data_IF_534715519224
#
_entry.id   IF_534715519224
#
_cell.length_a   1.000
_cell.length_b   1.000
_cell.length_c   1.000
_cell.angle_alpha   90.00
_cell.angle_beta   90.00
_cell.angle_gamma   90.00
#
_symmetry.space_group_name_H-M   'P 1'
#
loop_
_entity.id
_entity.type
_entity.pdbx_description
1 polymer ?
#
# COMPACT_ATOMS: atom_id res chain seq x y z
N UNK A 1 -71.03 0.86 -64.75
CA UNK A 1 -70.85 2.06 -65.32
C UNK A 1 -69.57 2.69 -64.41
N UNK A 2 -68.04 3.19 -65.58
CA UNK A 2 -67.23 3.17 -65.52
C UNK A 2 -66.12 2.90 -64.91
N UNK A 3 -65.48 2.20 -65.64
CA UNK A 3 -64.36 2.26 -66.32
C UNK A 3 -63.46 3.52 -66.10
N UNK A 4 -62.06 3.28 -65.44
CA UNK A 4 -60.77 4.04 -65.43
C UNK A 4 -59.53 3.31 -65.50
N UNK A 5 -59.07 3.67 -66.98
CA UNK A 5 -57.96 3.05 -67.02
C UNK A 5 -56.68 2.84 -66.34
N UNK A 6 -55.99 1.57 -66.19
CA UNK A 6 -54.43 1.79 -65.48
C UNK A 6 -53.87 2.44 -66.53
N UNK A 7 -52.78 3.42 -66.23
CA UNK A 7 -51.92 3.57 -66.79
C UNK A 7 -50.77 3.18 -66.34
N UNK A 8 -49.85 2.19 -67.32
CA UNK A 8 -48.67 1.42 -66.84
C UNK A 8 -47.63 2.56 -66.95
N UNK A 9 -46.66 3.04 -66.18
CA UNK A 9 -45.67 3.57 -66.08
C UNK A 9 -44.26 2.76 -66.05
N UNK A 10 -43.63 2.72 -67.56
CA UNK A 10 -42.84 2.08 -67.72
C UNK A 10 -41.48 2.34 -66.31
N UNK A 11 -40.77 1.60 -65.89
CA UNK A 11 -39.45 1.95 -65.00
C UNK A 11 -38.72 2.47 -65.50
N UNK A 12 -37.78 3.68 -64.98
CA UNK A 12 -36.88 4.35 -65.70
C UNK A 12 -35.17 3.41 -65.41
N UNK A 13 -34.81 3.08 -66.33
CA UNK A 13 -33.48 2.65 -66.49
C UNK A 13 -32.43 3.61 -65.32
N UNK A 14 -31.74 2.70 -64.34
CA UNK A 14 -30.97 3.49 -63.33
C UNK A 14 -29.56 4.06 -63.97
N UNK A 15 -29.79 5.26 -63.72
CA UNK A 15 -28.14 6.35 -64.26
C UNK A 15 -26.27 5.32 -63.48
N UNK A 16 -26.02 5.27 -64.58
CA UNK A 16 -24.68 4.61 -64.63
C UNK A 16 -23.86 5.65 -63.37
N UNK A 17 -23.24 5.10 -62.27
CA UNK A 17 -22.78 5.79 -61.29
C UNK A 17 -21.52 6.14 -61.84
N UNK A 18 -21.29 7.54 -61.63
CA UNK A 18 -19.76 7.68 -62.35
C UNK A 18 -18.59 6.33 -61.74
N UNK A 19 -17.69 6.80 -62.18
CA UNK A 19 -16.27 5.34 -62.25
C UNK A 19 -15.42 6.12 -60.95
N UNK A 20 -14.87 4.98 -60.05
CA UNK A 20 -14.74 5.60 -58.73
C UNK A 20 -13.31 6.73 -59.33
N UNK A 21 -13.10 7.67 -58.42
CA UNK A 21 -11.88 8.20 -59.01
C UNK A 21 -10.70 7.43 -58.16
N UNK A 22 -9.45 7.39 -59.24
CA UNK A 22 -8.52 6.53 -59.51
C UNK A 22 -7.98 7.31 -58.00
N UNK A 23 -7.85 6.33 -56.97
CA UNK A 23 -7.02 7.00 -56.04
C UNK A 23 -5.35 6.73 -55.97
N UNK A 24 -5.37 8.19 -56.20
CA UNK A 24 -3.59 7.78 -55.85
C UNK A 24 -2.61 7.39 -55.33
N UNK A 25 -1.59 6.55 -54.59
CA UNK A 25 -1.12 5.68 -53.48
C UNK A 25 -0.85 7.15 -52.89
N UNK A 26 -0.94 6.96 -51.82
CA UNK A 26 -0.05 8.20 -51.08
C UNK A 26 1.02 7.72 -50.76
N UNK A 27 2.16 7.93 -51.89
CA UNK A 27 3.58 7.10 -51.83
C UNK A 27 4.23 8.64 -51.62
N UNK A 28 4.32 9.90 -51.00
CA UNK A 28 5.18 11.01 -51.43
C UNK A 28 5.05 11.20 -49.61
N UNK A 29 3.84 11.27 -48.77
CA UNK A 29 3.71 11.61 -47.59
C UNK A 29 3.93 11.05 -46.34
N UNK A 30 4.53 9.42 -46.48
CA UNK A 30 5.22 8.57 -45.65
C UNK A 30 6.41 8.47 -45.55
N UNK A 31 7.02 9.44 -46.38
CA UNK A 31 8.95 9.51 -45.98
C UNK A 31 8.93 10.62 -45.16
N UNK A 32 8.14 11.39 -44.87
CA UNK A 32 8.73 12.65 -44.26
C UNK A 32 8.21 12.09 -42.44
N UNK A 33 7.58 11.52 -42.61
CA UNK A 33 7.34 11.46 -40.57
C UNK A 33 7.81 10.08 -40.27
N UNK A 34 8.88 9.26 -40.72
CA UNK A 34 10.04 8.53 -40.50
C UNK A 34 11.28 9.07 -40.11
N UNK A 35 11.00 10.04 -39.50
CA UNK A 35 12.25 10.78 -38.63
C UNK A 35 11.62 10.35 -37.25
N UNK A 36 11.33 9.15 -37.17
CA UNK A 36 11.87 8.96 -35.65
C UNK A 36 12.63 8.71 -34.94
N UNK A 37 13.02 10.26 -34.21
CA UNK A 37 13.52 10.32 -33.23
C UNK A 37 14.22 9.06 -32.69
N UNK A 38 15.40 8.70 -33.03
CA UNK A 38 15.83 7.68 -31.98
C UNK A 38 15.81 7.47 -30.99
N UNK A 39 15.56 6.70 -30.29
CA UNK A 39 15.07 6.73 -28.88
C UNK A 39 16.22 7.18 -27.79
N UNK A 40 16.17 8.02 -27.01
CA UNK A 40 17.11 8.56 -26.57
C UNK A 40 17.81 7.76 -25.82
N UNK A 41 19.28 7.54 -26.08
CA UNK A 41 19.89 6.88 -25.86
C UNK A 41 19.77 6.70 -24.02
N UNK A 42 19.52 6.11 -23.36
CA UNK A 42 19.24 5.72 -22.12
C UNK A 42 20.77 5.54 -21.76
N UNK A 43 21.06 6.56 -21.01
CA UNK A 43 22.74 6.31 -20.21
C UNK A 43 22.59 5.73 -19.34
N UNK A 44 22.51 4.59 -18.86
CA UNK A 44 22.84 3.24 -18.17
C UNK A 44 23.48 3.79 -16.75
N UNK A 45 24.61 4.04 -17.47
CA UNK A 45 25.45 4.35 -15.92
C UNK A 45 24.84 5.71 -15.36
N UNK A 46 24.81 6.44 -15.73
CA UNK A 46 24.27 7.84 -15.59
C UNK A 46 22.65 7.42 -14.16
N UNK A 47 21.63 6.39 -15.02
CA UNK A 47 20.67 6.16 -14.34
C UNK A 47 21.22 5.40 -12.98
N UNK A 48 22.14 4.14 -13.41
CA UNK A 48 22.28 3.51 -12.44
C UNK A 48 22.99 4.24 -10.98
N UNK A 49 24.09 5.39 -11.66
CA UNK A 49 24.46 6.16 -10.13
C UNK A 49 23.29 6.89 -9.65
N UNK A 50 22.69 7.73 -10.56
CA UNK A 50 21.54 8.42 -9.66
C UNK A 50 20.74 7.57 -8.60
N UNK A 51 19.92 6.53 -9.15
CA UNK A 51 19.44 5.40 -8.10
C UNK A 51 20.92 5.29 -6.91
N UNK A 52 22.08 4.66 -6.91
CA UNK A 52 22.96 4.44 -6.34
C UNK A 52 22.92 5.73 -5.15
N UNK A 53 22.63 7.11 -6.12
CA UNK A 53 23.17 8.14 -4.86
C UNK A 53 21.88 8.52 -4.09
N UNK A 54 20.39 8.19 -4.79
CA UNK A 54 19.61 7.80 -3.87
C UNK A 54 19.56 7.45 -3.17
N UNK A 55 19.92 6.10 -3.21
CA UNK A 55 19.62 5.15 -2.03
C UNK A 55 20.53 5.64 -0.53
N UNK A 56 21.78 6.18 -1.24
CA UNK A 56 22.83 6.60 0.15
C UNK A 56 21.55 7.66 0.49
N UNK A 57 21.35 9.05 -0.37
CA UNK A 57 20.78 10.38 0.39
C UNK A 57 19.73 9.26 1.42
N UNK A 58 18.87 8.77 0.87
CA UNK A 58 17.68 7.95 1.56
C UNK A 58 18.21 7.30 2.81
N UNK A 59 19.81 7.18 3.02
CA UNK A 59 20.19 6.21 4.29
C UNK A 59 20.16 6.97 5.09
N UNK A 60 21.00 7.89 4.48
CA UNK A 60 22.15 9.31 5.64
C UNK A 60 20.96 9.81 6.12
N UNK A 61 19.34 10.01 5.13
CA UNK A 61 18.54 10.71 5.56
C UNK A 61 17.41 9.75 7.15
N UNK A 62 17.13 8.74 6.57
CA UNK A 62 17.11 7.53 7.79
C UNK A 62 17.77 8.29 9.32
N UNK A 63 19.24 7.56 9.14
CA UNK A 63 20.36 7.80 9.90
C UNK A 63 19.91 9.22 10.32
N UNK A 64 20.11 10.48 10.05
CA UNK A 64 20.12 11.88 10.74
C UNK A 64 18.12 12.09 11.61
N UNK A 65 17.55 11.57 10.45
CA UNK A 65 16.27 11.43 11.99
C UNK A 65 16.52 10.40 12.75
N UNK A 66 16.39 9.08 12.72
CA UNK A 66 16.94 8.65 13.53
C UNK A 66 17.50 9.15 15.22
N UNK A 67 19.15 9.96 14.75
CA UNK A 67 19.03 10.80 15.37
C UNK A 67 18.13 11.83 16.52
N UNK A 68 17.80 12.85 15.35
CA UNK A 68 17.03 13.77 15.43
C UNK A 68 15.83 13.03 16.32
N UNK A 69 14.91 11.84 16.37
CA UNK A 69 13.88 11.39 17.18
C UNK A 69 14.21 10.79 18.56
N UNK A 70 15.82 10.36 18.40
CA UNK A 70 16.41 10.27 19.61
C UNK A 70 16.62 12.11 21.07
N UNK A 71 16.95 12.77 20.21
CA UNK A 71 17.45 13.77 20.99
C UNK A 71 15.81 14.59 21.17
N UNK A 72 14.81 14.80 20.11
CA UNK A 72 13.80 14.83 20.03
C UNK A 72 12.61 14.21 21.77
N UNK A 73 11.97 14.82 21.88
CA UNK A 73 11.09 13.79 23.00
C UNK A 73 10.69 14.85 24.18
N UNK A 74 9.45 13.98 24.96
CA UNK A 74 8.67 14.76 25.93
C UNK A 74 9.87 14.91 27.73
N UNK A 75 10.96 14.31 27.64
CA UNK A 75 11.83 14.31 28.50
C UNK A 75 12.80 15.28 28.81
N UNK A 76 13.24 16.28 27.91
CA UNK A 76 14.20 17.39 27.72
C UNK A 76 15.28 17.33 27.80
N UNK A 77 16.01 15.87 27.32
CA UNK A 77 16.96 15.82 27.22
C UNK A 77 18.71 16.19 27.12
N UNK A 78 19.40 16.48 27.59
CA UNK A 78 20.60 17.40 26.64
C UNK A 78 21.47 16.29 26.06
N UNK A 79 21.74 16.71 24.77
CA UNK A 79 22.12 15.97 23.86
C UNK A 79 23.32 14.96 24.71
N UNK A 80 24.22 15.55 25.22
CA UNK A 80 25.37 14.70 25.85
C UNK A 80 24.76 13.80 26.28
N UNK A 81 24.11 13.68 27.59
CA UNK A 81 22.97 12.96 28.25
C UNK A 81 22.82 11.48 27.02
N UNK A 82 21.84 11.50 26.37
CA UNK A 82 21.33 10.98 25.01
C UNK A 82 22.67 10.48 24.55
N UNK A 83 23.76 10.80 24.31
CA UNK A 83 25.13 10.28 23.25
C UNK A 83 25.76 9.59 24.73
N UNK A 84 25.49 9.88 26.08
CA UNK A 84 26.19 9.15 26.60
C UNK A 84 25.52 7.72 27.17
N UNK A 85 23.98 7.98 27.27
CA UNK A 85 23.25 6.91 27.24
C UNK A 85 23.37 5.60 26.42
N UNK A 86 23.78 6.04 24.86
CA UNK A 86 23.64 4.96 24.14
C UNK A 86 25.40 4.86 23.36
N UNK A 87 26.44 5.33 23.97
CA UNK A 87 28.03 5.03 24.11
C UNK A 87 28.29 3.83 24.98
N UNK A 88 27.56 4.65 26.06
CA UNK A 88 27.99 4.17 28.10
C UNK A 88 29.46 4.27 28.17
N UNK A 89 30.01 5.79 27.52
CA UNK A 89 31.73 6.03 27.43
C UNK A 89 31.41 7.17 29.04
N UNK A 90 30.28 7.78 29.14
CA UNK A 90 30.09 8.89 29.82
C UNK A 90 28.63 8.35 31.37
N UNK A 91 28.99 9.11 32.12
CA UNK A 91 27.82 8.88 33.13
C UNK A 91 26.65 9.90 32.52
N UNK A 92 25.52 9.00 32.11
CA UNK A 92 24.53 9.20 31.87
C UNK A 92 23.21 8.77 33.43
N UNK A 93 22.26 10.30 33.24
CA UNK A 93 21.54 9.39 34.27
C UNK A 93 20.69 8.84 33.79
N UNK A 94 20.43 7.96 35.31
CA UNK A 94 19.24 6.81 34.83
C UNK A 94 18.42 6.91 34.17
N UNK A 95 17.79 8.34 34.77
CA UNK A 95 15.99 8.57 33.85
C UNK A 95 16.68 8.63 32.24
N UNK A 96 17.79 9.09 32.01
CA UNK A 96 17.94 9.15 30.41
C UNK A 96 18.30 7.90 30.02
N UNK A 97 19.12 7.24 30.77
CA UNK A 97 19.23 5.42 30.08
C UNK A 97 17.85 5.00 30.04
N UNK A 98 17.01 4.82 30.91
CA UNK A 98 15.87 3.99 30.96
C UNK A 98 14.82 4.74 29.68
N UNK A 99 14.80 6.11 29.48
CA UNK A 99 14.37 6.75 28.22
C UNK A 99 14.79 6.44 27.19
N UNK A 100 16.04 6.58 26.88
CA UNK A 100 16.82 6.25 25.60
C UNK A 100 16.91 4.87 25.23
N UNK A 101 16.84 3.72 26.28
CA UNK A 101 17.36 2.61 25.85
C UNK A 101 16.13 1.40 25.51
N UNK A 102 14.96 1.99 26.67
CA UNK A 102 14.16 1.31 26.92
C UNK A 102 13.15 1.79 26.06
N UNK A 103 12.58 2.81 25.91
CA UNK A 103 11.38 3.52 25.32
C UNK A 103 11.85 3.93 23.75
N UNK A 104 12.57 4.65 23.49
CA UNK A 104 13.27 5.26 22.32
C UNK A 104 14.26 4.46 21.29
N UNK A 105 14.79 4.31 21.78
CA UNK A 105 15.89 2.97 21.11
C UNK A 105 14.87 2.09 20.05
N UNK A 106 14.08 1.13 21.08
CA UNK A 106 13.30 0.35 20.11
C UNK A 106 11.90 0.32 19.84
N UNK A 107 11.24 1.92 19.59
CA UNK A 107 10.44 2.72 19.13
C UNK A 107 10.65 3.23 17.59
N UNK A 108 12.22 3.92 17.53
CA UNK A 108 12.89 4.53 16.29
C UNK A 108 13.16 2.84 15.78
N UNK A 109 14.00 1.66 16.69
CA UNK A 109 14.09 0.75 15.79
C UNK A 109 12.83 0.25 14.42
N UNK A 110 11.90 -0.17 15.72
CA UNK A 110 10.73 -0.64 14.65
C UNK A 110 10.08 0.59 13.92
N UNK A 111 10.48 1.81 14.14
CA UNK A 111 10.18 2.29 12.92
C UNK A 111 10.40 2.17 11.64
N UNK A 112 12.13 2.01 11.75
CA UNK A 112 12.97 1.32 10.39
C UNK A 112 12.47 0.43 9.98
N UNK A 113 12.35 -0.46 10.45
CA UNK A 113 11.95 -2.22 10.48
C UNK A 113 10.84 -2.22 9.62
N UNK A 114 8.99 -1.20 10.21
CA UNK A 114 8.30 -1.48 9.46
C UNK A 114 8.28 -0.23 8.12
N UNK A 115 9.16 0.83 7.90
CA UNK A 115 9.42 1.52 7.08
C UNK A 115 9.87 0.61 5.68
N UNK A 116 10.56 -0.15 6.25
CA UNK A 116 11.26 -1.13 5.51
C UNK A 116 10.42 -1.87 5.09
N UNK A 117 9.87 -3.01 5.69
CA UNK A 117 9.22 -3.69 5.06
C UNK A 117 7.83 -3.38 4.42
N UNK A 118 7.67 -1.98 4.86
CA UNK A 118 6.41 -1.53 3.69
C UNK A 118 6.89 -1.32 2.25
N UNK A 119 8.60 -0.83 2.15
CA UNK A 119 8.39 0.11 1.13
C UNK A 119 9.18 -0.79 0.10
N UNK A 120 9.72 -2.48 0.53
CA UNK A 120 9.92 -3.39 0.29
C UNK A 120 8.16 -4.19 -0.54
N UNK A 121 6.97 -4.08 0.31
CA UNK A 121 6.36 -4.82 -0.08
C UNK A 121 5.18 -3.79 -1.29
N UNK A 122 5.89 -2.70 -1.01
CA UNK A 122 4.80 -1.66 -1.99
C UNK A 122 5.44 -1.46 -3.48
N UNK A 123 7.28 -1.83 -3.11
CA UNK A 123 7.99 -2.13 -4.74
C UNK A 123 7.15 -3.76 -5.00
N UNK A 124 7.23 -4.06 -4.71
CA UNK A 124 6.53 -6.03 -4.81
C UNK A 124 5.44 -5.75 -5.67
N UNK A 125 4.40 -5.21 -4.67
CA UNK A 125 3.12 -4.98 -5.41
C UNK A 125 2.62 -3.83 -6.48
N UNK A 126 3.92 -2.52 -6.54
CA UNK A 126 3.38 -1.97 -7.48
C UNK A 126 3.99 -3.07 -8.76
N UNK A 127 5.15 -3.71 -8.95
CA UNK A 127 5.81 -4.46 -9.81
C UNK A 127 4.69 -5.60 -10.29
N UNK A 128 4.51 -6.01 -9.48
CA UNK A 128 3.30 -7.60 -9.71
C UNK A 128 2.19 -6.78 -10.38
N UNK A 129 1.15 -6.01 -10.06
CA UNK A 129 0.44 -5.24 -10.73
C UNK A 129 0.46 -4.12 -11.62
N UNK A 130 1.73 -3.65 -11.91
CA UNK A 130 2.01 -3.13 -12.91
C UNK A 130 1.12 -1.73 -12.90
N UNK A 131 1.02 -1.34 -11.69
CA UNK A 131 0.19 -0.25 -11.31
C UNK A 131 1.19 0.29 -10.04
N UNK A 132 1.43 1.95 -10.43
CA UNK A 132 2.40 2.81 -9.26
C UNK A 132 1.43 3.03 -7.83
N UNK A 133 0.07 3.14 -8.09
CA UNK A 133 -0.47 3.59 -7.01
C UNK A 133 -0.88 2.28 -6.27
N UNK A 134 -0.33 1.20 -6.22
CA UNK A 134 -0.47 -0.94 -5.82
C UNK A 134 -0.14 -0.23 -4.34
N UNK A 135 -0.65 -0.52 -3.48
CA UNK A 135 0.21 -0.77 -2.01
C UNK A 135 -0.49 -2.10 -1.04
N UNK A 136 -0.09 -2.11 -0.39
CA UNK A 136 -0.29 -2.93 0.75
C UNK A 136 -1.82 -3.29 1.38
N UNK A 137 -2.29 -1.74 1.55
CA UNK A 137 -3.20 -0.99 2.00
C UNK A 137 -4.38 -0.97 0.65
N UNK A 138 -4.00 -0.62 -0.41
CA UNK A 138 -5.20 -0.67 -1.70
C UNK A 138 -5.87 -2.06 -1.69
N UNK A 139 -5.03 -3.33 -1.61
CA UNK A 139 -5.27 -4.87 -1.42
C UNK A 139 -6.31 -5.00 -0.53
N UNK A 140 -6.83 -4.27 0.85
CA UNK A 140 -7.48 -4.61 1.85
C UNK A 140 -6.76 -5.30 3.05
N UNK A 141 -5.98 -5.73 2.91
CA UNK A 141 -5.16 -6.39 3.82
C UNK A 141 -4.57 -5.83 5.42
N UNK A 142 -5.00 -4.22 5.05
CA UNK A 142 -5.13 -3.49 6.45
C UNK A 142 -6.34 -4.02 6.98
N UNK A 143 -7.19 -3.70 5.86
CA UNK A 143 -9.06 -3.56 6.50
C UNK A 143 -9.24 -5.25 7.11
N UNK A 144 -8.36 -6.34 6.67
CA UNK A 144 -8.38 -7.86 7.27
C UNK A 144 -8.38 -7.90 8.95
N UNK A 145 -6.65 -7.32 8.59
CA UNK A 145 -6.13 -6.88 10.08
C UNK A 145 -6.51 -6.26 11.25
N UNK A 146 -7.28 -5.00 10.82
CA UNK A 146 -8.45 -4.22 11.83
C UNK A 146 -9.52 -5.02 12.11
N UNK A 147 -10.37 -5.81 11.41
CA UNK A 147 -11.13 -6.60 11.46
C UNK A 147 -10.80 -8.06 12.60
N UNK A 148 -9.57 -8.38 12.63
CA UNK A 148 -8.86 -9.48 13.60
C UNK A 148 -8.80 -9.06 14.42
N UNK A 149 -8.11 -7.78 14.61
CA UNK A 149 -8.06 -7.02 15.71
C UNK A 149 -9.20 -6.84 16.62
N UNK A 150 -10.14 -6.04 15.99
CA UNK A 150 -11.40 -5.75 16.25
C UNK A 150 -12.25 -7.13 17.33
N UNK A 151 -12.28 -7.94 16.63
CA UNK A 151 -12.93 -9.36 16.91
C UNK A 151 -12.12 -9.53 18.22
N UNK A 152 -11.03 -9.85 18.58
CA UNK A 152 -10.65 -10.14 19.46
C UNK A 152 -10.82 -8.91 20.47
N UNK A 153 -10.29 -7.91 20.23
CA UNK A 153 -11.08 -6.44 21.87
C UNK A 153 -12.62 -6.90 21.69
N UNK A 154 -13.25 -7.29 20.92
CA UNK A 154 -14.63 -7.44 21.61
C UNK A 154 -15.41 -8.42 21.89
N UNK A 155 -15.15 -9.54 20.85
CA UNK A 155 -15.46 -10.90 21.31
C UNK A 155 -14.57 -11.66 22.04
N UNK A 156 -13.25 -11.57 22.33
CA UNK A 156 -12.34 -12.00 23.18
C UNK A 156 -11.82 -13.44 22.47
N UNK A 157 -12.53 -13.61 20.96
CA UNK A 157 -11.78 -14.83 20.38
C UNK A 157 -10.53 -14.63 19.74
N UNK A 158 -9.74 -15.43 20.41
CA UNK A 158 -8.11 -15.37 19.60
C UNK A 158 -8.09 -16.99 19.90
N UNK A 159 -6.94 -17.55 18.77
CA UNK A 159 -6.34 -18.86 18.67
C UNK A 159 -5.57 -19.78 19.88
N UNK A 160 -5.72 -18.59 20.95
CA UNK A 160 -4.57 -19.24 21.86
C UNK A 160 -5.11 -18.03 23.25
N UNK A 161 -5.88 -18.31 24.28
CA UNK A 161 -6.20 -17.42 25.43
C UNK A 161 -5.12 -16.98 26.16
N UNK A 162 -4.03 -17.94 25.96
CA UNK A 162 -2.49 -17.67 26.87
C UNK A 162 -1.80 -16.61 27.05
N UNK A 163 -1.99 -16.61 25.26
CA UNK A 163 -0.87 -14.92 24.62
C UNK A 163 -0.86 -14.00 25.28
N UNK A 164 -2.18 -13.65 26.31
CA UNK A 164 -2.12 -12.25 27.03
C UNK A 164 -1.85 -11.02 25.71
N UNK A 165 -1.05 -9.96 26.03
CA UNK A 165 -0.63 -9.00 25.23
C UNK A 165 -0.74 -9.37 23.34
N UNK A 166 -0.27 -10.52 23.20
CA UNK A 166 0.34 -10.82 22.10
C UNK A 166 -0.62 -10.98 21.27
N UNK A 167 -2.31 -11.36 21.89
CA UNK A 167 -3.71 -11.58 20.56
C UNK A 167 -4.22 -11.07 20.17
N UNK A 168 -4.15 -9.71 20.43
CA UNK A 168 -4.58 -9.10 19.40
C UNK A 168 -3.98 -8.85 18.28
N UNK A 169 -2.15 -8.38 17.96
CA UNK A 169 -1.57 -8.35 17.08
C UNK A 169 -1.53 -9.68 16.38
N UNK A 170 -1.24 -10.86 17.31
CA UNK A 170 -1.42 -12.10 16.17
C UNK A 170 -2.72 -12.21 15.75
N UNK A 171 -3.94 -12.41 15.69
CA UNK A 171 -5.60 -12.57 15.26
C UNK A 171 -4.93 -11.21 14.31
N UNK A 172 -4.32 -10.04 14.28
CA UNK A 172 -4.77 -8.94 13.45
C UNK A 172 -3.95 -9.83 11.90
N UNK A 173 -2.42 -10.40 12.24
CA UNK A 173 -1.93 -10.99 11.78
C UNK A 173 -2.39 -12.46 10.69
N UNK A 174 -3.14 -13.02 11.64
CA UNK A 174 -3.53 -14.23 10.90
C UNK A 174 -4.66 -13.29 10.33
N UNK A 175 -5.54 -12.43 10.30
CA UNK A 175 -6.49 -11.65 9.22
C UNK A 175 -5.66 -11.43 7.73
N UNK A 176 -4.93 -10.76 8.11
CA UNK A 176 -3.73 -9.85 7.26
C UNK A 176 -3.51 -11.10 5.95
N UNK A 177 -2.93 -12.46 6.71
CA UNK A 177 -2.53 -13.44 5.59
C UNK A 177 -3.94 -13.50 5.47
N UNK A 178 -5.08 -14.55 5.74
CA UNK A 178 -6.18 -14.93 5.24
C UNK A 178 -6.79 -13.38 4.18
N UNK A 179 -6.92 -12.37 4.72
CA UNK A 179 -6.86 -11.48 3.70
C UNK A 179 -6.13 -11.46 2.28
N UNK A 180 -4.74 -11.93 2.13
CA UNK A 180 -3.68 -12.34 1.18
C UNK A 180 -4.32 -13.08 0.50
N UNK A 181 -4.80 -14.52 1.32
CA UNK A 181 -5.17 -16.02 0.54
C UNK A 181 -6.57 -15.48 -0.61
N UNK A 182 -7.31 -14.69 0.30
CA UNK A 182 -8.70 -14.56 -0.38
C UNK A 182 -8.15 -13.61 -1.79
N UNK A 183 -7.48 -12.63 -1.45
CA UNK A 183 -7.47 -12.09 -2.72
C UNK A 183 -6.19 -13.01 -4.06
N UNK A 184 -5.17 -13.86 -3.40
CA UNK A 184 -5.28 -14.41 -4.70
C UNK A 184 -6.11 -15.36 -4.69
N UNK A 185 -7.00 -16.43 -4.39
CA UNK A 185 -8.09 -17.29 -4.77
C UNK A 185 -8.87 -16.07 -5.91
N UNK A 186 -9.27 -15.00 -5.44
CA UNK A 186 -10.09 -13.90 -6.31
C UNK A 186 -9.47 -13.77 -7.81
N UNK A 187 -7.89 -13.65 -7.44
CA UNK A 187 -7.05 -13.36 -8.69
C UNK A 187 -6.52 -14.76 -9.63
N UNK A 188 -6.23 -15.85 -8.67
CA UNK A 188 -6.94 -17.15 -9.28
C UNK A 188 -7.60 -17.28 -10.40
N UNK A 189 -8.99 -16.91 -9.77
CA UNK A 189 -10.44 -17.08 -10.68
C UNK A 189 -10.44 -16.44 -11.95
N UNK A 190 -10.21 -15.13 -11.94
CA UNK A 190 -9.69 -14.16 -13.10
C UNK A 190 -8.24 -14.32 -13.94
N UNK A 191 -7.72 -15.41 -14.18
CA UNK A 191 -6.15 -15.54 -14.48
C UNK A 191 -5.49 -14.49 -13.44
N UNK A 192 -5.69 -13.94 -12.86
CA UNK A 192 -4.48 -13.06 -11.94
C UNK A 192 -4.22 -12.15 -12.70
N UNK A 193 -6.02 -11.28 -13.56
CA UNK A 193 -5.58 -9.78 -14.46
C UNK A 193 -4.98 -8.99 -13.19
N UNK A 194 -4.16 -7.73 -12.71
CA UNK A 194 -3.79 -6.72 -11.97
C UNK A 194 -5.71 -6.47 -11.47
N UNK A 195 -6.12 -5.60 -12.42
CA UNK A 195 -7.59 -5.20 -12.57
C UNK A 195 -8.53 -5.94 -11.40
N UNK A 196 -8.35 -7.03 -11.58
CA UNK A 196 -9.37 -8.54 -11.07
C UNK A 196 -8.64 -8.04 -9.51
N UNK A 197 -7.96 -8.23 -9.03
CA UNK A 197 -6.66 -8.22 -7.86
C UNK A 197 -7.05 -7.13 -7.08
N UNK A 198 -6.81 -6.30 -7.83
CA UNK A 198 -7.45 -3.97 -7.17
C UNK A 198 -8.94 -4.25 -7.00
N UNK A 199 -9.85 -4.73 -8.02
CA UNK A 199 -11.19 -4.97 -7.42
C UNK A 199 -11.31 -5.35 -6.33
N UNK A 200 -11.02 -6.79 -6.43
CA UNK A 200 -11.11 -7.66 -5.45
C UNK A 200 -10.61 -7.18 -4.17
N UNK A 201 -9.62 -6.66 -3.67
CA UNK A 201 -8.93 -6.17 -2.91
C UNK A 201 -9.91 -4.93 -2.01
N UNK A 202 -10.34 -3.78 -3.11
CA UNK A 202 -11.21 -2.92 -2.66
C UNK A 202 -12.66 -3.99 -2.01
N UNK A 203 -13.16 -4.74 -2.68
CA UNK A 203 -14.04 -5.46 -2.21
C UNK A 203 -14.17 -6.11 -1.08
N UNK A 204 -12.92 -6.45 -0.43
CA UNK A 204 -12.79 -7.19 0.69
C UNK A 204 -12.29 -5.88 1.46
N UNK A 205 -11.86 -4.96 1.08
CA UNK A 205 -11.71 -3.49 2.17
C UNK A 205 -13.06 -3.34 2.51
N UNK A 206 -13.98 -3.43 1.98
CA UNK A 206 -15.30 -2.46 1.89
C UNK A 206 -16.12 -4.02 3.26
N UNK A 207 -15.91 -4.97 2.94
CA UNK A 207 -16.37 -6.81 3.33
C UNK A 207 -15.80 -6.35 4.95
N UNK A 208 -14.78 -6.34 5.32
CA UNK A 208 -14.14 -6.43 6.08
C UNK A 208 -14.28 -4.72 7.24
N UNK A 209 -14.06 -3.93 6.41
CA UNK A 209 -14.97 -2.38 6.88
C UNK A 209 -16.01 -2.29 7.83
N UNK A 210 -17.06 -3.15 7.45
CA UNK A 210 -18.32 -3.24 7.32
C UNK A 210 -18.57 -4.28 8.37
N UNK A 211 -17.78 -5.41 8.73
CA UNK A 211 -18.29 -6.79 9.34
C UNK A 211 -17.39 -6.17 11.20
N UNK A 212 -16.17 -4.74 10.45
CA UNK A 212 -15.48 -3.90 11.95
C UNK A 212 -16.33 -3.25 12.48
N UNK A 213 -16.80 -2.20 11.60
CA UNK A 213 -18.27 -1.52 11.83
C UNK A 213 -19.56 -2.37 12.43
N UNK A 214 -19.76 -3.66 12.41
CA UNK A 214 -20.59 -4.31 13.03
C UNK A 214 -19.94 -4.94 14.40
N UNK A 215 -18.64 -4.90 14.78
CA UNK A 215 -18.55 -5.36 16.03
C UNK A 215 -18.42 -3.74 16.80
N UNK A 216 -17.81 -2.95 16.33
CA UNK A 216 -17.93 -1.51 17.10
C UNK A 216 -19.73 -1.06 17.51
N UNK A 217 -20.33 -1.29 16.32
CA UNK A 217 -21.68 -1.24 17.04
C UNK A 217 -22.06 -2.01 18.32
N UNK A 218 -21.22 -3.25 18.40
CA UNK A 218 -21.87 -4.14 19.77
C UNK A 218 -21.16 -3.94 20.34
N UNK A 219 -19.97 -3.30 20.50
CA UNK A 219 -18.85 -2.92 21.44
C UNK A 219 -19.32 -1.85 22.21
N UNK A 220 -18.27 -2.19 23.29
CA UNK A 220 -18.51 -1.29 24.96
C UNK A 220 -17.92 0.08 24.51
N UNK A 221 -17.91 1.37 24.98
CA UNK A 221 -17.20 2.45 24.80
C UNK A 221 -15.89 2.13 24.82
N UNK A 222 -15.44 1.80 25.90
CA UNK A 222 -13.98 0.94 26.12
C UNK A 222 -13.26 0.64 25.35
N UNK A 223 -14.00 -0.40 25.01
CA UNK A 223 -13.71 -1.33 23.78
C UNK A 223 -13.50 -0.80 22.20
N UNK A 224 -14.24 0.43 21.87
CA UNK A 224 -14.47 0.83 20.91
C UNK A 224 -13.02 2.09 20.33
N UNK A 225 -12.93 2.81 22.05
CA UNK A 225 -11.75 3.05 22.46
C UNK A 225 -10.34 2.59 21.66
N UNK A 226 -10.55 1.62 22.09
CA UNK A 226 -9.21 0.32 22.29
C UNK A 226 -9.39 0.36 20.60
N UNK A 227 -10.43 -0.46 19.73
CA UNK A 227 -10.04 -0.79 17.98
C UNK A 227 -9.87 0.62 17.86
N UNK A 228 -10.27 1.57 17.98
CA UNK A 228 -9.89 3.10 17.24
C UNK A 228 -8.16 3.45 17.62
N UNK A 229 -7.78 3.29 18.98
CA UNK A 229 -6.03 3.37 18.83
C UNK A 229 -5.43 1.84 18.70
N UNK A 230 -5.99 1.19 17.99
CA UNK A 230 -5.60 0.07 17.28
C UNK A 230 -5.36 0.23 16.02
N UNK A 231 -6.58 1.12 15.82
CA UNK A 231 -5.96 1.54 14.13
C UNK A 231 -5.10 2.12 13.47
N UNK A 232 -5.20 3.12 14.87
CA UNK A 232 -4.17 4.45 14.72
C UNK A 232 -2.73 3.68 14.32
N UNK A 233 -2.49 2.75 15.03
CA UNK A 233 -1.08 2.03 15.44
C UNK A 233 -0.50 3.01 16.34
N UNK A 234 0.58 2.37 16.87
CA UNK A 234 1.73 2.98 17.70
C UNK A 234 3.16 2.42 17.93
N UNK A 235 4.09 3.17 17.61
CA UNK A 235 5.00 1.95 17.98
C UNK A 235 5.73 2.28 19.10
N UNK A 236 4.98 3.39 19.86
CA UNK A 236 5.70 3.54 21.43
C UNK A 236 5.65 2.12 22.24
N UNK A 237 4.58 1.25 21.90
CA UNK A 237 4.51 -0.30 22.26
C UNK A 237 5.30 -1.48 22.35
N UNK A 238 6.50 -1.22 21.57
CA UNK A 238 7.83 -1.59 21.14
C UNK A 238 8.89 -1.32 22.78
N UNK A 239 8.24 -1.53 23.51
CA UNK A 239 9.14 -2.16 24.69
C UNK A 239 10.53 -3.12 25.03
N UNK A 240 11.44 -3.16 25.22
CA UNK A 240 12.72 -4.02 25.74
C UNK A 240 11.85 -4.98 26.40
N UNK A 241 11.58 -6.20 26.30
CA UNK A 241 11.20 -7.06 27.68
C UNK A 241 12.03 -7.24 29.13
N UNK A 242 13.11 -6.11 29.13
CA UNK A 242 13.62 -6.02 30.47
C UNK A 242 12.81 -5.10 31.35
N UNK A 243 11.80 -4.64 31.38
CA UNK A 243 10.71 -3.91 31.90
C UNK A 243 10.24 -4.50 32.81
N UNK A 244 10.40 -5.92 33.35
CA UNK A 244 9.74 -6.32 34.81
C UNK A 244 9.64 -5.65 35.43
N UNK A 245 8.18 -5.27 35.96
CA UNK A 245 8.24 -4.57 37.08
C UNK A 245 8.29 -5.38 38.43
N UNK A 246 9.17 -4.66 39.40
CA UNK A 246 9.26 -5.31 40.83
C UNK A 246 7.96 -4.61 41.17
#
# INVERSE_FOLDING_TARGET
>A
MSDETAKTEAPASPALAPAPAAVTPPSATLATSAQQSAPPRYDYKKTVYMRFVMLVAGLLACAVLMVIDLLTGSANLAANEVFCALTQWCEASDMARVVVLTYRMPSSLMALGVGASLGVAGAIMQTILRNPLASPYTLGISAGAGFGAALTIVAGIGISAGMGRWLVPFNAFLFAILSSFLIYIIGAAKKLTPGAMILGGIGLSFMFGALQSMLQYAASAEQNQSIVFWLFGSLSRAETSTAEPC
#
